data_IF_902580216167
#
_entry.id   IF_902580216167
#
_cell.length_a   1.000
_cell.length_b   1.000
_cell.length_c   1.000
_cell.angle_alpha   90.00
_cell.angle_beta   90.00
_cell.angle_gamma   90.00
#
_symmetry.space_group_name_H-M   'P 1'
#
loop_
_entity.id
_entity.type
_entity.pdbx_description
1 polymer ?
#
# COMPACT_ATOMS: atom_id res chain seq x y z
N UNK A 1 12.48 35.49 8.56
CA UNK A 1 11.15 35.51 9.31
C UNK A 1 9.76 35.40 8.60
N UNK A 2 9.86 36.10 7.15
CA UNK A 2 8.38 36.22 5.96
C UNK A 2 8.53 34.68 5.31
N UNK A 3 9.20 33.97 5.34
CA UNK A 3 9.16 32.69 5.44
C UNK A 3 8.19 31.63 5.79
N UNK A 4 8.36 31.51 7.00
CA UNK A 4 7.84 30.74 8.19
C UNK A 4 6.61 31.57 8.54
N UNK A 5 6.27 33.03 8.17
CA UNK A 5 5.23 33.51 8.53
C UNK A 5 4.09 33.14 6.73
N UNK A 6 4.85 33.51 6.00
CA UNK A 6 3.68 32.65 4.50
C UNK A 6 3.81 31.29 5.00
N UNK A 7 4.36 30.21 5.61
CA UNK A 7 3.91 28.99 5.69
C UNK A 7 2.90 28.91 7.02
N UNK A 8 2.10 29.81 7.66
CA UNK A 8 1.51 29.42 8.99
C UNK A 8 2.10 29.11 10.04
N UNK A 9 3.58 29.74 10.04
CA UNK A 9 4.26 29.13 10.92
C UNK A 9 4.58 30.25 11.97
N UNK A 10 4.27 31.10 13.45
CA UNK A 10 3.60 32.02 13.59
C UNK A 10 4.28 32.36 14.55
N UNK A 11 4.32 30.71 15.87
CA UNK A 11 4.89 30.22 17.15
C UNK A 11 6.11 29.70 17.10
N UNK A 12 6.43 29.87 18.45
CA UNK A 12 7.74 29.06 18.84
C UNK A 12 6.95 27.19 18.90
N UNK A 13 5.37 27.06 18.98
CA UNK A 13 4.87 26.27 19.21
C UNK A 13 4.63 25.57 17.93
N UNK A 14 4.13 26.22 16.39
CA UNK A 14 3.90 26.11 15.46
C UNK A 14 5.53 25.46 14.75
N UNK A 15 6.45 26.07 14.99
CA UNK A 15 7.82 26.08 14.49
C UNK A 15 7.98 24.26 15.52
N UNK A 16 7.83 23.88 16.43
CA UNK A 16 8.49 22.65 17.45
C UNK A 16 7.09 21.74 16.31
N UNK A 17 6.29 21.46 16.11
CA UNK A 17 5.12 21.06 14.98
C UNK A 17 6.18 20.69 13.71
N UNK A 18 6.98 21.64 13.42
CA UNK A 18 7.96 21.11 12.10
C UNK A 18 9.02 20.26 12.44
N UNK A 19 9.32 20.50 13.44
CA UNK A 19 10.69 19.21 14.64
C UNK A 19 9.47 18.20 14.39
N UNK A 20 9.83 17.10 13.57
CA UNK A 20 9.84 15.91 13.45
C UNK A 20 10.37 14.82 14.34
N UNK A 21 9.89 14.85 15.94
CA UNK A 21 11.16 13.78 16.59
C UNK A 21 10.39 12.23 15.90
N UNK A 22 11.47 11.80 15.03
CA UNK A 22 11.13 10.61 14.17
C UNK A 22 10.35 8.93 14.84
N UNK A 23 10.19 9.25 16.35
CA UNK A 23 9.43 8.53 16.81
C UNK A 23 7.36 7.92 16.82
N UNK A 24 7.08 9.16 16.28
CA UNK A 24 5.54 9.08 16.24
C UNK A 24 5.00 8.89 15.25
N UNK A 25 5.32 8.31 14.15
CA UNK A 25 4.65 7.83 13.16
C UNK A 25 3.40 7.32 13.50
N UNK A 26 2.15 7.78 12.56
CA UNK A 26 0.78 7.62 13.37
C UNK A 26 0.73 6.08 13.20
N UNK A 27 -0.60 5.90 13.88
CA UNK A 27 -0.83 4.60 14.46
C UNK A 27 -1.08 4.21 12.70
N UNK A 28 -0.68 2.92 12.49
CA UNK A 28 -1.51 2.27 11.30
C UNK A 28 -2.90 1.71 10.93
N UNK A 29 -3.41 1.43 12.49
CA UNK A 29 -4.77 1.15 12.63
C UNK A 29 -5.81 2.56 12.30
N UNK A 30 -5.25 3.31 12.37
CA UNK A 30 -6.11 4.64 11.92
C UNK A 30 -6.51 4.34 10.26
N UNK A 31 -5.79 3.57 9.88
CA UNK A 31 -6.19 3.80 8.09
C UNK A 31 -7.34 2.84 8.01
N UNK A 32 -8.32 3.14 7.30
CA UNK A 32 -9.27 2.61 7.13
C UNK A 32 -9.00 1.08 6.51
N UNK A 33 -9.55 -0.07 7.07
CA UNK A 33 -9.47 -1.15 6.49
C UNK A 33 -8.08 -2.18 7.08
N UNK A 34 -7.47 -0.97 7.59
CA UNK A 34 -6.01 -2.05 8.12
C UNK A 34 -6.10 -3.47 9.02
N UNK A 35 -7.29 -3.07 10.12
CA UNK A 35 -7.03 -4.08 10.95
C UNK A 35 -8.07 -5.73 10.08
N UNK A 36 -8.49 -5.57 8.86
CA UNK A 36 -9.38 -6.57 7.95
C UNK A 36 -8.03 -7.03 7.57
N UNK A 37 -7.31 -6.15 6.84
CA UNK A 37 -5.96 -6.17 6.06
C UNK A 37 -4.83 -7.10 6.50
N UNK A 38 -4.75 -6.97 7.92
CA UNK A 38 -3.87 -7.80 8.61
C UNK A 38 -4.69 -8.89 9.10
N UNK A 39 -5.76 -8.98 9.56
CA UNK A 39 -6.47 -10.39 9.95
C UNK A 39 -6.71 -11.21 8.70
N UNK A 40 -6.41 -10.65 6.79
CA UNK A 40 -6.80 -11.24 6.19
C UNK A 40 -5.31 -12.29 5.96
N UNK A 41 -4.03 -11.36 5.78
CA UNK A 41 -2.71 -11.48 5.47
C UNK A 41 -2.36 -12.67 6.41
N UNK A 42 -2.39 -12.52 7.83
CA UNK A 42 -2.07 -13.50 8.93
C UNK A 42 -2.94 -14.77 8.64
N UNK A 43 -4.18 -14.94 8.16
CA UNK A 43 -5.18 -16.04 7.65
C UNK A 43 -4.47 -16.63 5.96
N UNK A 44 -3.67 -16.22 5.40
CA UNK A 44 -3.22 -16.29 3.80
C UNK A 44 -2.36 -16.74 4.31
N UNK A 45 -1.11 -16.30 5.05
CA UNK A 45 0.09 -17.00 5.81
C UNK A 45 0.24 -18.32 6.63
N UNK A 46 -0.87 -18.18 7.14
CA UNK A 46 -1.09 -19.94 7.80
C UNK A 46 -1.74 -21.11 6.78
N UNK A 47 -2.73 -20.17 6.12
CA UNK A 47 -2.92 -20.94 4.87
C UNK A 47 -1.74 -21.57 3.75
N UNK A 48 -0.68 -20.99 3.62
CA UNK A 48 0.37 -20.61 2.50
C UNK A 48 -0.36 -20.45 1.02
N UNK A 49 -1.22 -19.17 1.12
CA UNK A 49 -1.44 -18.75 -0.21
C UNK A 49 -0.52 -18.19 -0.99
N UNK A 50 -0.52 -18.51 -2.31
CA UNK A 50 0.05 -17.30 -3.15
C UNK A 50 -0.14 -16.46 -3.37
N UNK A 51 0.63 -15.04 -3.11
CA UNK A 51 0.27 -13.73 -3.21
C UNK A 51 1.26 -12.95 -4.05
N UNK A 52 0.69 -12.27 -5.17
CA UNK A 52 1.71 -11.04 -5.72
C UNK A 52 1.30 -10.19 -5.50
N UNK A 53 2.78 -9.71 -5.45
CA UNK A 53 2.58 -7.88 -5.36
C UNK A 53 2.29 -7.19 -6.52
N UNK A 54 1.38 -6.64 -6.97
CA UNK A 54 1.44 -5.70 -7.80
C UNK A 54 1.81 -4.21 -7.67
N UNK A 55 2.76 -4.03 -8.55
CA UNK A 55 3.33 -2.45 -8.02
C UNK A 55 3.22 -1.18 -9.21
N UNK A 56 3.35 0.13 -9.07
CA UNK A 56 3.43 0.71 -9.76
C UNK A 56 4.81 1.31 -10.54
N UNK A 57 5.76 1.53 -11.37
CA UNK A 57 6.63 1.43 -12.50
C UNK A 57 7.56 2.70 -11.90
N UNK A 58 6.62 3.77 -10.91
CA UNK A 58 7.24 4.95 -10.95
C UNK A 58 8.21 4.68 -9.52
N UNK A 59 9.01 5.90 -8.75
CA UNK A 59 9.78 5.43 -7.40
C UNK A 59 9.21 5.37 -6.15
N UNK A 60 7.86 5.47 -6.25
CA UNK A 60 6.86 5.29 -4.98
C UNK A 60 6.62 4.17 -5.15
N UNK A 61 6.02 3.84 -6.28
CA UNK A 61 5.54 2.13 -6.84
C UNK A 61 6.75 0.92 -6.52
N UNK A 62 7.72 1.41 -7.09
CA UNK A 62 8.94 0.42 -6.88
C UNK A 62 9.14 0.04 -5.43
N UNK A 63 9.04 1.44 -4.75
CA UNK A 63 9.62 1.74 -3.78
C UNK A 63 8.57 1.09 -2.37
N UNK A 64 7.55 0.88 -3.15
CA UNK A 64 6.01 0.25 -2.14
C UNK A 64 6.07 -1.40 -2.63
N UNK A 65 6.58 -1.38 -3.43
CA UNK A 65 6.63 -3.23 -3.72
C UNK A 65 7.95 -3.90 -3.51
N UNK A 66 8.77 -3.38 -3.16
CA UNK A 66 10.41 -3.56 -2.60
C UNK A 66 9.48 -4.13 -1.09
N UNK A 67 9.08 -3.00 -0.26
CA UNK A 67 8.86 -2.80 1.30
C UNK A 67 7.92 -4.39 1.01
N UNK A 68 6.79 -4.13 0.29
CA UNK A 68 5.71 -5.19 0.78
C UNK A 68 6.36 -6.45 0.34
N UNK A 69 6.85 -6.49 -0.71
CA UNK A 69 7.45 -8.13 -0.84
C UNK A 69 8.40 -8.51 -0.14
N UNK A 70 9.24 -7.76 0.37
CA UNK A 70 10.99 -8.03 1.54
C UNK A 70 9.54 -8.24 2.56
N UNK A 71 8.64 -7.53 3.33
CA UNK A 71 7.95 -7.27 4.48
C UNK A 71 7.06 -8.57 4.50
N UNK A 72 6.39 -9.09 3.37
CA UNK A 72 5.68 -10.06 3.42
C UNK A 72 6.42 -11.57 3.45
N UNK A 73 7.60 -11.45 3.39
CA UNK A 73 9.05 -12.91 2.95
C UNK A 73 9.45 -12.71 4.54
N UNK A 74 9.58 -11.58 5.08
CA UNK A 74 10.10 -11.35 6.62
C UNK A 74 9.09 -11.86 7.63
N UNK A 75 7.83 -11.97 7.21
CA UNK A 75 6.64 -12.25 8.16
C UNK A 75 6.48 -13.70 8.22
N UNK A 76 7.14 -14.49 6.65
CA UNK A 76 7.01 -15.70 7.23
C UNK A 76 6.54 -16.14 6.03
N UNK A 77 6.03 -15.33 5.04
CA UNK A 77 4.98 -15.90 3.70
C UNK A 77 5.94 -16.21 2.92
N UNK A 78 5.57 -17.80 2.46
CA UNK A 78 6.46 -19.00 1.74
C UNK A 78 6.50 -18.56 -0.15
N UNK A 79 5.28 -18.32 -0.48
CA UNK A 79 5.20 -17.77 -1.97
C UNK A 79 4.42 -16.60 -1.92
N UNK A 80 5.50 -15.96 -2.36
CA UNK A 80 5.14 -14.37 -2.35
C UNK A 80 6.08 -14.24 -3.65
N UNK A 81 5.90 -13.64 -4.66
CA UNK A 81 6.45 -12.85 -5.89
C UNK A 81 5.88 -11.65 -6.31
N UNK A 82 6.55 -10.77 -7.03
CA UNK A 82 5.85 -9.21 -7.75
C UNK A 82 5.59 -8.89 -9.01
N UNK A 83 4.57 -7.86 -9.29
CA UNK A 83 4.81 -7.66 -10.54
C UNK A 83 4.58 -5.91 -11.06
N UNK A 84 5.64 -5.48 -11.56
CA UNK A 84 5.45 -4.22 -12.13
C UNK A 84 5.45 -4.42 -13.41
N UNK A 85 4.32 -3.40 -13.83
CA UNK A 85 3.79 -3.33 -14.90
C UNK A 85 4.69 -2.47 -16.07
N UNK A 86 4.46 -2.31 -17.37
CA UNK A 86 5.08 -1.62 -18.34
C UNK A 86 4.24 -0.43 -18.68
N UNK A 87 4.99 0.59 -18.23
CA UNK A 87 4.26 2.03 -18.02
C UNK A 87 3.44 2.03 -20.14
N UNK A 88 4.69 1.76 -20.79
CA UNK A 88 4.50 2.05 -22.38
C UNK A 88 3.52 1.02 -22.96
N UNK A 89 3.77 -0.19 -22.72
CA UNK A 89 2.59 -1.25 -23.00
C UNK A 89 1.42 -1.36 -22.26
N UNK A 90 1.58 -1.20 -21.00
CA UNK A 90 0.44 -1.76 -20.11
C UNK A 90 -0.55 -0.17 -19.48
N UNK A 91 0.53 0.85 -19.75
CA UNK A 91 -0.43 2.33 -19.28
C UNK A 91 -0.12 1.81 -17.29
N UNK A 92 -1.31 2.68 -17.19
CA UNK A 92 -1.06 3.05 -14.84
C UNK A 92 -2.16 1.82 -14.55
N UNK A 93 -1.92 1.83 -13.48
CA UNK A 93 -3.17 1.16 -12.88
C UNK A 93 -3.19 -0.46 -12.54
N UNK A 94 -3.70 -1.20 -12.21
CA UNK A 94 -3.77 -2.75 -12.09
C UNK A 94 -5.18 -3.00 -13.26
N UNK A 95 -4.55 -3.69 -14.18
CA UNK A 95 -5.36 -4.06 -15.86
C UNK A 95 -5.93 -5.71 -15.60
N UNK A 96 -6.71 -6.00 -16.25
CA UNK A 96 -7.10 -7.06 -16.42
C UNK A 96 -6.11 -8.05 -17.23
N UNK A 97 -5.31 -8.13 -17.91
CA UNK A 97 -4.52 -9.21 -18.29
C UNK A 97 -3.33 -9.46 -17.28
N UNK A 98 -3.12 -8.97 -16.46
CA UNK A 98 -2.01 -9.07 -15.34
C UNK A 98 -3.08 -9.65 -14.18
N UNK A 99 -4.06 -9.37 -14.00
CA UNK A 99 -5.13 -10.38 -13.00
C UNK A 99 -5.57 -11.56 -14.17
N UNK A 100 -5.56 -11.65 -14.94
CA UNK A 100 -5.76 -12.90 -15.96
C UNK A 100 -4.30 -13.85 -15.52
N UNK A 101 -3.27 -13.07 -15.93
CA UNK A 101 -2.35 -13.75 -15.86
C UNK A 101 -1.95 -14.65 -14.06
N UNK A 102 -2.11 -13.53 -13.56
CA UNK A 102 -2.30 -13.86 -12.17
C UNK A 102 -2.92 -15.48 -11.45
N UNK A 103 -4.13 -15.48 -12.29
CA UNK A 103 -4.95 -16.65 -11.94
C UNK A 103 -4.37 -17.93 -12.77
N UNK A 104 -3.78 -17.74 -13.56
CA UNK A 104 -3.32 -18.35 -14.62
C UNK A 104 -1.49 -19.23 -14.15
N UNK A 105 -0.84 -18.08 -13.25
CA UNK A 105 0.05 -18.52 -12.42
C UNK A 105 -0.68 -19.70 -10.97
N UNK A 106 -1.81 -19.23 -10.69
CA UNK A 106 -2.13 -19.61 -9.53
C UNK A 106 -1.90 -19.21 -8.52
N UNK A 107 -1.68 -17.61 -8.37
CA UNK A 107 -1.80 -16.85 -7.50
C UNK A 107 -3.67 -16.27 -6.81
N UNK A 108 -3.45 -16.78 -5.58
CA UNK A 108 -4.56 -16.70 -4.79
C UNK A 108 -5.25 -15.25 -4.07
N UNK A 109 -4.04 -14.50 -3.92
CA UNK A 109 -4.08 -12.84 -3.36
C UNK A 109 -3.17 -12.18 -3.73
N UNK A 110 -3.90 -11.38 -4.40
CA UNK A 110 -3.05 -10.00 -5.29
C UNK A 110 -3.24 -8.76 -4.16
N UNK A 111 -2.19 -8.39 -4.19
CA UNK A 111 -2.12 -6.95 -3.54
C UNK A 111 -1.73 -5.76 -4.78
N UNK A 112 -2.42 -4.87 -4.30
CA UNK A 112 -1.74 -4.21 -4.92
C UNK A 112 -1.22 -2.73 -4.12
N UNK A 113 -0.11 -2.03 -5.12
CA UNK A 113 0.68 -1.15 -4.16
C UNK A 113 0.71 0.04 -4.52
N UNK A 114 0.74 1.55 -4.36
CA UNK A 114 0.65 2.21 -5.10
C UNK A 114 -0.25 2.70 -6.44
N UNK A 115 -1.83 1.76 -6.33
CA UNK A 115 -2.22 1.74 -7.37
C UNK A 115 -3.38 0.97 -7.27
N UNK A 116 -5.02 0.83 -7.68
CA UNK A 116 -5.70 0.23 -7.79
C UNK A 116 -6.87 0.64 -7.39
N UNK A 117 -6.90 1.91 -6.80
CA UNK A 117 -8.18 2.45 -6.11
C UNK A 117 -9.23 3.09 -7.38
N UNK A 118 -8.73 2.98 -8.42
CA UNK A 118 -9.25 3.01 -9.75
C UNK A 118 -10.04 1.56 -10.78
N UNK A 119 -9.24 0.80 -10.37
CA UNK A 119 -9.20 0.02 -11.57
C UNK A 119 -10.15 -0.97 -11.36
N UNK A 120 -11.72 -0.87 -11.45
CA UNK A 120 -12.99 -1.77 -11.49
C UNK A 120 -12.96 -2.43 -12.56
N UNK A 121 -12.74 -2.71 -13.61
CA UNK A 121 -12.72 -4.15 -14.39
C UNK A 121 -11.61 -5.09 -14.34
N UNK A 122 -10.61 -4.79 -13.36
CA UNK A 122 -10.01 -5.81 -13.26
C UNK A 122 -10.14 -6.25 -11.57
N UNK A 123 -10.53 -5.08 -10.73
CA UNK A 123 -11.13 -5.78 -9.65
C UNK A 123 -12.58 -6.54 -9.79
N UNK A 124 -13.54 -6.40 -10.70
CA UNK A 124 -14.66 -7.32 -10.96
C UNK A 124 -13.96 -8.29 -11.74
N UNK A 125 -12.80 -8.80 -12.53
CA UNK A 125 -12.26 -9.79 -12.19
C UNK A 125 -11.75 -10.81 -11.84
N UNK A 126 -11.21 -10.08 -10.60
CA UNK A 126 -10.63 -10.61 -10.06
C UNK A 126 -11.24 -11.21 -8.94
N UNK A 127 -12.67 -10.91 -8.86
CA UNK A 127 -13.58 -11.27 -7.55
C UNK A 127 -14.49 -12.36 -8.47
N UNK A 128 -14.14 -12.20 -10.11
CA UNK A 128 -15.48 -13.57 -10.47
C UNK A 128 -14.18 -14.75 -10.87
N UNK A 129 -12.94 -14.37 -10.64
CA UNK A 129 -11.80 -15.68 -10.85
C UNK A 129 -11.59 -16.16 -9.35
N UNK A 130 -12.27 -15.47 -8.26
CA UNK A 130 -12.21 -15.84 -6.76
C UNK A 130 -10.42 -15.26 -6.10
N UNK A 131 -9.48 -14.37 -7.08
CA UNK A 131 -8.32 -13.84 -6.59
C UNK A 131 -9.07 -13.13 -5.39
N UNK A 132 -8.49 -12.73 -4.26
CA UNK A 132 -8.93 -12.04 -2.86
C UNK A 132 -7.72 -10.49 -3.39
N UNK A 133 -8.36 -9.75 -3.85
CA UNK A 133 -7.47 -8.45 -4.19
C UNK A 133 -7.72 -7.40 -2.98
N UNK A 134 -6.42 -6.92 -2.43
CA UNK A 134 -5.98 -6.36 -1.76
C UNK A 134 -5.52 -5.31 -1.81
N UNK A 135 -6.40 -3.60 -2.03
CA UNK A 135 -5.92 -2.67 -2.46
C UNK A 135 -5.21 -1.45 -1.45
N UNK A 136 -4.16 -1.40 -1.80
CA UNK A 136 -2.99 -0.43 -1.01
C UNK A 136 -2.74 0.77 -1.63
N UNK A 137 -2.81 2.15 -1.56
CA UNK A 137 -2.64 3.14 -2.61
C UNK A 137 -3.14 4.66 -1.83
N UNK A 138 -3.18 5.49 -2.05
CA UNK A 138 -3.09 6.89 -2.01
C UNK A 138 -3.63 7.98 -2.94
N UNK A 139 -3.95 7.00 -3.92
CA UNK A 139 -4.47 8.20 -5.06
C UNK A 139 -5.68 8.68 -4.82
N UNK A 140 -6.57 9.49 -5.77
CA UNK A 140 -8.42 10.22 -4.98
C UNK A 140 -9.18 9.10 -5.52
N UNK A 141 -9.86 8.69 -4.67
CA UNK A 141 -10.83 7.87 -5.36
C UNK A 141 -12.32 8.32 -6.04
N UNK A 142 -12.37 7.32 -6.77
CA UNK A 142 -13.22 7.31 -7.82
C UNK A 142 -14.60 7.74 -7.20
N UNK A 143 -15.68 8.12 -7.70
CA UNK A 143 -17.00 8.07 -7.05
C UNK A 143 -17.65 6.99 -6.91
N UNK A 144 -17.33 5.91 -7.44
CA UNK A 144 -17.49 3.87 -7.63
C UNK A 144 -16.18 3.47 -7.21
N UNK A 145 -15.97 2.58 -5.99
CA UNK A 145 -14.49 1.62 -5.37
C UNK A 145 -14.64 1.02 -6.08
N UNK A 146 -13.73 0.13 -6.50
CA UNK A 146 -13.58 -1.32 -6.81
C UNK A 146 -14.24 -2.21 -6.03
N UNK A 147 -14.34 -3.08 -6.39
CA UNK A 147 -14.79 -4.49 -5.41
C UNK A 147 -13.80 -5.03 -4.70
N UNK A 148 -13.00 -4.56 -3.84
CA UNK A 148 -11.45 -5.56 -3.04
C UNK A 148 -12.06 -5.99 -2.08
N UNK A 149 -11.14 -7.07 -1.01
CA UNK A 149 -11.86 -7.64 -0.16
C UNK A 149 -11.14 -6.86 0.61
N UNK A 150 -10.24 -5.81 0.63
CA UNK A 150 -10.02 -4.62 1.32
C UNK A 150 -9.21 -3.48 0.53
N UNK A 151 -9.59 -2.18 0.93
CA UNK A 151 -8.71 -0.84 0.12
C UNK A 151 -8.46 -0.38 1.56
N UNK A 152 -6.88 -0.02 1.34
CA UNK A 152 -6.16 0.82 2.56
C UNK A 152 -5.43 2.17 1.92
N UNK A 153 -6.49 2.92 1.95
CA UNK A 153 -6.51 4.38 1.32
C UNK A 153 -6.54 5.54 2.32
N UNK A 154 -6.00 6.74 2.68
CA UNK A 154 -5.76 7.01 3.44
C UNK A 154 -6.81 8.46 2.80
N UNK A 155 -7.06 8.81 1.78
CA UNK A 155 -8.67 9.57 1.39
C UNK A 155 -9.81 8.61 1.79
N UNK A 156 -10.19 7.67 2.11
CA UNK A 156 -11.40 7.44 3.10
C UNK A 156 -11.55 7.98 4.14
N UNK A 157 -10.25 8.71 4.96
CA UNK A 157 -10.19 9.29 6.11
C UNK A 157 -11.29 10.77 6.31
N UNK A 158 -12.06 10.88 7.25
CA UNK A 158 -12.00 12.47 7.61
C UNK A 158 -11.21 13.56 7.01
N UNK A 159 -9.85 13.16 7.48
CA UNK A 159 -8.92 13.93 7.85
C UNK A 159 -7.73 12.95 6.82
N UNK A 160 -7.60 12.86 5.34
CA UNK A 160 -6.64 12.61 4.99
C UNK A 160 -5.06 12.64 5.45
N UNK A 161 -4.49 11.83 5.49
CA UNK A 161 -3.05 11.76 5.63
C UNK A 161 -2.67 11.79 4.55
N UNK A 162 -1.22 12.22 4.03
CA UNK A 162 -0.26 12.70 3.13
C UNK A 162 0.45 11.64 2.78
N UNK A 163 -0.14 10.26 3.10
CA UNK A 163 0.51 9.19 2.59
C UNK A 163 1.32 8.89 1.23
N UNK A 164 2.01 8.61 0.72
CA UNK A 164 2.56 7.89 -0.23
C UNK A 164 2.30 6.86 -0.58
N UNK A 165 2.11 6.13 -1.79
CA UNK A 165 1.96 3.83 -1.60
C UNK A 165 3.09 3.79 -0.93
N UNK A 166 4.18 4.32 -0.89
CA UNK A 166 5.34 3.27 -0.02
C UNK A 166 5.24 3.55 1.43
N UNK A 167 4.58 4.69 1.58
CA UNK A 167 3.98 5.12 3.34
C UNK A 167 2.87 4.88 3.39
N UNK A 168 2.26 4.26 2.62
CA UNK A 168 0.72 3.18 2.76
C UNK A 168 1.57 1.65 2.99
N UNK A 169 2.33 1.26 2.13
CA UNK A 169 2.92 -0.03 2.37
C UNK A 169 3.58 -0.33 3.89
N UNK A 170 4.05 0.15 3.95
CA UNK A 170 5.05 0.53 4.77
C UNK A 170 4.29 0.56 6.42
N UNK A 171 2.65 1.57 6.46
CA UNK A 171 2.09 1.06 7.56
C UNK A 171 1.64 -0.45 7.45
N UNK A 172 1.13 -0.54 6.26
CA UNK A 172 0.67 -2.60 6.21
C UNK A 172 1.38 -2.92 7.19
N UNK A 173 3.22 -2.96 6.95
CA UNK A 173 4.34 -3.88 7.69
C UNK A 173 3.97 -3.51 8.79
N UNK A 174 4.23 -2.00 9.26
CA UNK A 174 4.22 -2.07 10.53
C UNK A 174 3.17 -2.55 11.60
N UNK A 175 1.77 -2.67 10.73
CA UNK A 175 0.57 -3.34 11.56
C UNK A 175 0.67 -4.70 11.25
N UNK A 176 1.47 -5.33 10.59
CA UNK A 176 1.35 -6.91 10.13
C UNK A 176 2.90 -7.58 10.74
N UNK A 177 3.54 -6.62 11.04
CA UNK A 177 4.92 -7.25 12.22
C UNK A 177 4.94 -7.06 13.28
N UNK A 178 5.37 -7.90 13.93
CA UNK A 178 5.53 -7.68 15.54
C UNK A 178 6.68 -6.66 15.60
N UNK A 179 7.02 -5.31 16.62
CA UNK A 179 8.18 -4.57 17.14
C UNK A 179 8.14 -3.78 15.79
N UNK A 180 9.40 -2.98 16.02
CA UNK A 180 9.75 -1.95 15.21
C UNK A 180 10.31 -2.60 13.42
N UNK A 181 9.98 -2.34 12.74
CA UNK A 181 10.64 -2.40 11.14
C UNK A 181 12.25 -2.36 11.32
N UNK A 182 13.03 -2.87 10.84
CA UNK A 182 14.07 -2.42 10.25
C UNK A 182 14.40 -0.79 9.67
N UNK A 183 15.77 -0.43 9.98
CA UNK A 183 15.55 1.10 9.83
C UNK A 183 15.67 1.41 8.05
N UNK A 184 16.38 0.15 7.49
CA UNK A 184 16.23 0.49 5.42
C UNK A 184 14.90 0.60 5.51
N UNK A 185 14.12 -0.34 6.27
CA UNK A 185 12.09 -0.45 5.61
C UNK A 185 11.67 1.47 5.47
N UNK A 186 12.39 1.94 6.38
CA UNK A 186 12.21 3.96 6.22
C UNK A 186 12.53 4.58 5.56
N UNK A 187 13.92 3.68 5.41
CA UNK A 187 14.65 4.84 4.17
C UNK A 187 14.16 4.42 2.79
N UNK A 188 13.76 3.17 2.40
CA UNK A 188 13.07 2.62 1.38
C UNK A 188 11.70 4.06 1.34
N UNK A 189 11.00 3.74 2.43
CA UNK A 189 9.90 4.25 1.99
C UNK A 189 10.12 5.79 2.00
N UNK A 190 10.85 6.49 2.42
CA UNK A 190 11.38 7.84 2.10
C UNK A 190 11.91 8.07 1.22
N UNK A 191 12.14 7.12 0.39
CA UNK A 191 12.67 7.68 -1.22
C UNK A 191 11.18 7.43 -1.95
N UNK A 192 10.49 6.77 -1.78
CA UNK A 192 8.92 6.88 -3.09
C UNK A 192 8.44 8.03 -2.07
#
# INVERSE_FOLDING_TARGET
>A
MRILWARNIHSYDDFRQLQWESGELSDPFLLPDMERTVSMLEAFGRDKRAIRVYGDYDADGVSATALMFQGLLWAGFDHVDYYIPNRFDEGYGLNTDAVAQAYEDGINVLITVDCGSSSLDAAELAERLGIHLIITDHHGLPPVLPKAATLVNPERMENPNRLSGSGVALQVLRALLPGPLPEWAYGVAATG
#
